data_IF_815550448541
#
_entry.id   IF_815550448541
#
_cell.length_a   1.000
_cell.length_b   1.000
_cell.length_c   1.000
_cell.angle_alpha   90.00
_cell.angle_beta   90.00
_cell.angle_gamma   90.00
#
_symmetry.space_group_name_H-M   'P 1'
#
loop_
_entity.id
_entity.type
_entity.pdbx_description
1 polymer ?
#
# COMPACT_ATOMS: atom_id res chain seq x y z
N UNK A 1 -6.17 12.69 -39.98
CA UNK A 1 -6.13 12.82 -38.63
C UNK A 1 -4.78 11.68 -38.23
N UNK A 2 -3.60 11.67 -37.76
CA UNK A 2 -2.74 10.53 -37.68
C UNK A 2 -3.06 9.95 -36.36
N UNK A 3 -3.06 8.17 -36.35
CA UNK A 3 -3.27 7.45 -35.04
C UNK A 3 -2.25 6.94 -34.78
N UNK A 4 -1.77 6.59 -33.54
CA UNK A 4 -0.74 5.66 -33.03
C UNK A 4 -0.71 5.15 -31.79
N UNK A 5 0.93 4.42 -31.43
CA UNK A 5 0.43 4.37 -30.23
C UNK A 5 0.87 4.49 -29.24
N UNK A 6 0.91 4.52 -27.85
CA UNK A 6 1.47 4.96 -26.74
C UNK A 6 2.04 3.71 -26.11
N UNK A 7 3.65 3.45 -26.13
CA UNK A 7 4.36 2.36 -25.36
C UNK A 7 5.02 3.11 -24.38
N UNK A 8 4.43 2.40 -23.24
CA UNK A 8 5.28 2.83 -21.80
C UNK A 8 6.33 2.04 -21.59
N UNK A 9 7.68 3.17 -21.21
CA UNK A 9 9.34 2.25 -21.29
C UNK A 9 9.73 2.12 -20.01
N UNK A 10 9.11 2.87 -19.06
CA UNK A 10 9.60 3.56 -18.00
C UNK A 10 8.50 4.13 -16.52
N UNK A 11 8.14 3.31 -15.12
CA UNK A 11 7.88 3.99 -14.96
C UNK A 11 8.15 4.07 -13.47
N UNK A 12 8.09 5.24 -12.98
CA UNK A 12 8.39 5.31 -11.50
C UNK A 12 7.36 6.55 -10.93
N UNK A 13 7.90 6.64 -9.61
CA UNK A 13 6.92 8.01 -8.60
C UNK A 13 7.01 8.84 -9.06
N UNK A 14 8.49 9.29 -9.76
CA UNK A 14 9.15 10.83 -10.27
C UNK A 14 8.95 10.52 -11.97
N UNK A 15 8.42 9.84 -12.25
CA UNK A 15 8.42 10.08 -14.15
C UNK A 15 8.13 9.13 -14.84
N UNK A 16 7.39 9.01 -16.01
CA UNK A 16 7.16 8.17 -16.46
C UNK A 16 7.30 8.48 -18.15
N UNK A 17 8.14 7.43 -18.60
CA UNK A 17 9.01 7.63 -19.79
C UNK A 17 7.77 6.70 -20.98
N UNK A 18 7.89 7.56 -21.85
CA UNK A 18 6.36 6.39 -23.05
C UNK A 18 7.23 6.98 -24.43
N UNK A 19 7.03 5.69 -25.71
CA UNK A 19 7.12 5.91 -26.84
C UNK A 19 6.04 6.52 -27.54
N UNK A 20 6.04 7.08 -28.80
CA UNK A 20 5.28 7.09 -29.37
C UNK A 20 5.50 6.34 -31.24
N UNK A 21 4.82 5.77 -31.70
CA UNK A 21 5.08 5.07 -33.24
C UNK A 21 5.50 6.23 -34.12
N UNK A 22 4.92 7.27 -34.28
CA UNK A 22 5.39 8.35 -34.85
C UNK A 22 6.73 9.61 -34.63
N UNK A 23 7.49 9.20 -35.09
CA UNK A 23 8.82 9.65 -34.94
C UNK A 23 8.83 11.21 -35.25
N UNK A 24 9.69 12.22 -34.48
CA UNK A 24 9.28 13.64 -34.92
C UNK A 24 8.12 14.26 -34.62
N UNK A 25 6.89 13.91 -34.09
CA UNK A 25 6.29 14.94 -33.67
C UNK A 25 6.29 15.30 -32.51
N UNK A 26 5.90 16.51 -32.49
CA UNK A 26 5.96 17.30 -31.16
C UNK A 26 4.91 17.44 -30.45
N UNK A 27 4.97 17.17 -29.04
CA UNK A 27 3.59 16.72 -28.14
C UNK A 27 3.79 18.19 -27.11
N UNK A 28 2.29 18.87 -27.33
CA UNK A 28 2.39 19.87 -26.14
C UNK A 28 1.57 19.57 -24.82
N UNK A 29 1.74 19.79 -23.86
CA UNK A 29 1.30 19.97 -22.58
C UNK A 29 -0.14 19.36 -22.97
N UNK A 30 -1.07 20.15 -23.68
CA UNK A 30 -2.28 20.03 -23.47
C UNK A 30 -2.70 19.44 -24.73
N UNK A 31 -2.29 18.80 -25.10
CA UNK A 31 -2.16 17.28 -26.14
C UNK A 31 -2.20 15.92 -25.03
N UNK A 32 -2.03 16.10 -23.95
CA UNK A 32 -1.98 14.94 -23.10
C UNK A 32 -2.87 15.12 -22.02
N UNK A 33 -4.32 14.26 -22.30
CA UNK A 33 -5.44 13.85 -21.37
C UNK A 33 -4.52 13.20 -19.92
N UNK A 34 -4.60 13.59 -18.86
CA UNK A 34 -4.15 12.53 -18.06
C UNK A 34 -5.66 12.88 -17.17
N UNK A 35 -5.95 11.35 -15.96
CA UNK A 35 -6.76 11.15 -14.94
C UNK A 35 -6.03 10.61 -13.95
N UNK A 36 -5.89 11.64 -12.85
CA UNK A 36 -5.11 11.04 -11.72
C UNK A 36 -6.23 10.25 -10.35
N UNK A 37 -6.17 9.39 -9.89
CA UNK A 37 -7.18 8.73 -9.37
C UNK A 37 -8.79 9.15 -9.42
N UNK A 38 -9.31 9.11 -10.74
CA UNK A 38 -10.32 9.14 -11.20
C UNK A 38 -10.45 10.96 -11.44
N UNK A 39 -9.35 11.92 -11.42
CA UNK A 39 -9.74 13.50 -11.11
C UNK A 39 -8.60 13.80 -12.42
N UNK A 40 -9.04 15.01 -13.27
CA UNK A 40 -8.20 15.31 -14.50
C UNK A 40 -6.74 16.55 -13.35
N UNK A 41 -5.67 15.29 -14.66
CA UNK A 41 -4.46 16.12 -13.36
C UNK A 41 -3.45 17.16 -15.06
N UNK A 42 -3.22 17.92 -14.43
CA UNK A 42 -2.18 18.87 -14.82
C UNK A 42 -1.48 19.37 -14.73
N UNK A 43 -0.56 18.89 -13.16
CA UNK A 43 0.11 19.30 -12.69
C UNK A 43 1.36 18.83 -12.98
N UNK A 44 2.61 18.98 -14.09
CA UNK A 44 3.22 18.09 -14.77
C UNK A 44 4.12 18.87 -15.61
N UNK A 45 5.27 18.59 -16.06
CA UNK A 45 5.72 18.79 -17.57
C UNK A 45 6.29 17.58 -18.13
N UNK A 46 6.36 18.03 -19.26
CA UNK A 46 6.65 17.15 -20.65
C UNK A 46 7.72 17.44 -21.11
N UNK A 47 8.45 16.58 -21.44
CA UNK A 47 10.05 16.55 -21.94
C UNK A 47 10.32 15.57 -23.41
N UNK A 48 10.49 15.82 -24.24
CA UNK A 48 10.89 15.24 -25.37
C UNK A 48 12.21 15.06 -25.13
N UNK A 49 12.82 13.70 -25.59
CA UNK A 49 14.01 13.50 -25.66
C UNK A 49 14.52 13.77 -27.07
N UNK A 50 15.72 14.67 -27.53
CA UNK A 50 16.04 15.05 -28.14
C UNK A 50 16.73 14.23 -28.76
N UNK A 51 17.70 13.47 -28.44
CA UNK A 51 18.24 12.30 -29.30
C UNK A 51 17.44 11.37 -29.78
N UNK A 52 15.79 10.19 -29.46
CA UNK A 52 15.70 9.91 -29.76
C UNK A 52 13.85 10.70 -29.81
N UNK A 53 13.84 11.04 -30.88
CA UNK A 53 12.69 11.85 -30.86
C UNK A 53 10.87 11.41 -31.44
N UNK A 54 11.08 9.94 -30.72
CA UNK A 54 9.72 9.26 -30.23
C UNK A 54 9.48 9.15 -28.99
N UNK A 55 10.67 9.20 -28.19
CA UNK A 55 10.24 9.01 -26.06
C UNK A 55 10.36 11.02 -26.01
N UNK A 56 9.65 10.54 -24.73
CA UNK A 56 8.82 11.39 -23.98
C UNK A 56 8.96 10.72 -22.78
N UNK A 57 9.19 11.82 -21.82
CA UNK A 57 9.06 11.68 -20.20
C UNK A 57 8.14 12.44 -19.93
N UNK A 58 6.95 12.26 -19.05
CA UNK A 58 6.47 12.75 -18.00
C UNK A 58 7.16 13.04 -16.94
N UNK A 59 6.72 14.11 -16.33
CA UNK A 59 7.52 14.34 -14.85
C UNK A 59 6.37 15.55 -14.19
N UNK A 60 5.52 14.50 -13.35
CA UNK A 60 4.84 15.65 -12.23
C UNK A 60 5.49 16.60 -11.60
N UNK A 61 4.98 17.69 -10.52
CA UNK A 61 5.25 18.55 -10.18
C UNK A 61 5.45 17.88 -8.77
N UNK A 62 4.77 17.17 -8.34
CA UNK A 62 4.90 16.83 -6.74
C UNK A 62 4.94 15.36 -7.46
N UNK A 63 5.95 14.42 -6.53
CA UNK A 63 6.06 12.56 -6.63
C UNK A 63 4.71 12.08 -6.76
N UNK A 64 4.20 11.15 -7.51
CA UNK A 64 3.00 10.33 -7.55
C UNK A 64 3.43 9.49 -6.31
N UNK A 65 2.38 8.87 -5.37
CA UNK A 65 2.00 7.77 -4.87
C UNK A 65 1.91 6.14 -5.06
N UNK A 66 2.58 5.45 -4.17
CA UNK A 66 2.54 4.14 -4.22
C UNK A 66 1.08 3.32 -4.68
N UNK A 67 -0.51 4.22 -4.85
CA UNK A 67 -1.20 3.36 -4.57
C UNK A 67 -2.38 4.54 -5.93
N UNK A 68 -1.49 5.48 -6.55
CA UNK A 68 -1.98 5.59 -7.39
C UNK A 68 -2.01 4.94 -9.13
N UNK A 69 -3.62 5.19 -9.25
CA UNK A 69 -3.57 5.34 -10.54
C UNK A 69 -3.61 6.47 -11.60
N UNK A 70 -2.73 6.32 -12.82
CA UNK A 70 -2.88 7.41 -13.43
C UNK A 70 -3.49 6.93 -14.74
N UNK A 71 -4.58 6.90 -15.54
CA UNK A 71 -5.32 7.42 -16.62
C UNK A 71 -4.49 8.17 -18.17
N UNK A 72 -3.75 7.97 -19.36
CA UNK A 72 -3.04 8.64 -20.38
C UNK A 72 -3.39 8.37 -21.28
N UNK A 73 -3.88 9.70 -22.42
CA UNK A 73 -4.24 9.40 -23.90
C UNK A 73 -3.70 10.87 -24.23
N UNK A 74 -3.35 10.83 -25.37
CA UNK A 74 -3.29 11.56 -26.26
C UNK A 74 -4.18 12.15 -27.33
N UNK A 75 -4.64 13.55 -27.09
CA UNK A 75 -5.93 14.27 -27.74
C UNK A 75 -5.28 15.18 -28.49
N UNK A 76 -5.31 15.62 -29.95
CA UNK A 76 -5.53 16.45 -30.60
C UNK A 76 -5.87 16.44 -32.02
N UNK A 77 -6.56 17.64 -32.84
CA UNK A 77 -7.03 17.63 -33.61
C UNK A 77 -6.58 17.01 -35.03
N UNK A 78 -5.23 17.15 -34.80
CA UNK A 78 -4.48 16.55 -36.25
C UNK A 78 -3.98 14.94 -36.19
N UNK A 79 -3.91 15.08 -34.39
CA UNK A 79 -3.35 13.50 -34.17
C UNK A 79 -3.58 12.95 -32.68
N UNK A 80 -4.14 11.52 -32.97
CA UNK A 80 -4.37 11.04 -31.41
C UNK A 80 -3.77 9.52 -31.27
N UNK A 81 -3.75 9.14 -29.85
CA UNK A 81 -3.14 7.91 -29.38
C UNK A 81 -4.39 6.86 -30.13
N UNK A 82 -3.99 5.49 -30.37
CA UNK A 82 -5.29 4.34 -30.21
C UNK A 82 -5.89 3.88 -29.28
N UNK A 83 -4.96 4.29 -27.74
CA UNK A 83 -4.60 3.21 -27.15
C UNK A 83 -5.02 4.81 -25.74
N UNK A 84 -5.61 3.90 -24.79
CA UNK A 84 -5.47 4.51 -23.45
C UNK A 84 -4.78 3.94 -22.34
N UNK A 85 -3.69 4.37 -22.01
CA UNK A 85 -2.62 3.77 -21.49
C UNK A 85 -3.38 3.80 -19.41
N UNK A 86 -3.67 2.53 -19.02
CA UNK A 86 -3.67 2.83 -17.33
C UNK A 86 -2.25 2.50 -16.55
N UNK A 87 -2.07 3.30 -15.82
CA UNK A 87 -0.65 3.06 -15.27
C UNK A 87 -0.94 2.92 -13.76
N UNK A 88 -0.44 1.72 -13.18
CA UNK A 88 -0.25 1.30 -11.66
C UNK A 88 0.76 1.66 -10.92
N UNK A 89 1.06 2.39 -10.13
CA UNK A 89 2.12 2.70 -9.52
C UNK A 89 1.98 1.59 -8.36
N UNK A 90 3.06 0.52 -8.46
CA UNK A 90 2.76 -0.15 -7.30
C UNK A 90 4.17 -0.03 -6.93
N UNK A 91 4.46 -0.84 -5.69
CA UNK A 91 5.70 -0.88 -5.08
C UNK A 91 6.03 -2.61 -5.34
N UNK A 92 7.30 -2.98 -6.03
CA UNK A 92 7.66 -4.00 -6.48
C UNK A 92 7.94 -5.14 -5.08
N UNK A 93 7.23 -5.70 -5.15
CA UNK A 93 7.29 -7.34 -4.10
C UNK A 93 8.91 -7.25 -3.92
N UNK A 94 9.37 -7.32 -2.59
CA UNK A 94 11.51 -7.85 -2.49
C UNK A 94 10.99 -9.82 -2.09
N UNK A 95 10.88 -10.41 -2.98
CA UNK A 95 11.05 -11.83 -2.44
C UNK A 95 9.10 -12.27 -2.18
N UNK A 96 8.46 -11.65 -2.88
CA UNK A 96 6.88 -12.34 -2.12
C UNK A 96 7.02 -11.09 -0.96
N UNK A 97 7.34 -9.90 -0.64
CA UNK A 97 7.34 -9.78 0.48
C UNK A 97 7.04 -7.79 0.20
N UNK A 98 5.78 -7.44 0.75
CA UNK A 98 5.86 -5.72 1.33
C UNK A 98 6.23 -5.45 2.31
N UNK A 99 6.59 -4.03 3.04
CA UNK A 99 6.18 -3.83 3.90
C UNK A 99 5.73 -2.09 3.80
N UNK A 100 4.34 -2.63 4.62
CA UNK A 100 2.97 -1.58 4.79
C UNK A 100 3.40 -1.12 6.28
N UNK A 101 3.65 0.49 6.04
CA UNK A 101 3.50 0.97 7.31
C UNK A 101 2.15 1.93 7.26
N UNK A 102 1.20 1.30 8.23
CA UNK A 102 0.04 2.07 9.54
C UNK A 102 -0.06 2.58 10.19
N UNK A 103 -0.37 4.00 10.30
CA UNK A 103 -0.88 4.54 12.24
C UNK A 103 -1.79 4.60 12.00
N UNK A 104 -2.24 4.32 13.44
CA UNK A 104 -3.98 4.13 14.51
C UNK A 104 -3.99 5.47 14.39
N UNK A 105 -4.73 6.16 13.77
CA UNK A 105 -5.87 7.41 13.78
C UNK A 105 -5.67 8.08 15.15
N UNK A 106 -6.28 7.06 15.89
CA UNK A 106 -7.06 7.12 17.31
C UNK A 106 -6.41 6.90 18.49
N UNK A 107 -5.91 5.64 18.67
CA UNK A 107 -4.89 5.41 19.34
C UNK A 107 -5.91 4.36 20.33
N UNK A 108 -6.75 3.98 19.80
CA UNK A 108 -7.48 3.01 20.69
C UNK A 108 -7.45 1.80 20.87
N UNK A 109 -7.14 1.36 22.19
CA UNK A 109 -7.42 0.07 22.16
C UNK A 109 -8.06 -0.82 21.78
N UNK A 110 -7.91 -2.20 20.88
CA UNK A 110 -8.69 -2.95 20.78
C UNK A 110 -7.97 -4.50 19.76
N UNK A 111 -8.27 -5.02 19.44
CA UNK A 111 -8.16 -6.11 18.48
C UNK A 111 -8.62 -5.75 16.58
N UNK A 112 -7.54 -5.32 16.31
CA UNK A 112 -7.58 -4.86 14.79
C UNK A 112 -7.13 -6.13 14.06
N UNK A 113 -7.71 -5.90 12.61
CA UNK A 113 -7.23 -6.75 11.55
C UNK A 113 -7.07 -6.10 10.08
N UNK A 114 -6.19 -6.81 9.37
CA UNK A 114 -5.76 -5.97 8.06
C UNK A 114 -6.42 -6.23 7.08
N UNK A 115 -7.87 -5.76 6.16
CA UNK A 115 -8.54 -6.64 5.32
C UNK A 115 -7.63 -5.88 3.56
N UNK A 116 -6.98 -6.57 2.85
CA UNK A 116 -7.33 -6.54 1.89
C UNK A 116 -7.50 -6.91 0.68
N UNK A 117 -8.97 -6.61 0.49
CA UNK A 117 -10.18 -7.12 -0.20
C UNK A 117 -9.34 -6.94 -1.75
N UNK A 118 -8.99 -5.92 -2.26
CA UNK A 118 -8.24 -5.83 -3.83
C UNK A 118 -7.09 -4.54 -3.84
N UNK A 119 -6.26 -5.15 -4.81
CA UNK A 119 -5.09 -4.12 -5.33
C UNK A 119 -5.09 -4.26 -6.37
N UNK A 120 -4.94 -3.04 -6.74
CA UNK A 120 -4.64 -2.70 -8.71
C UNK A 120 -6.22 -3.29 -9.12
N UNK A 121 -7.10 -3.57 -8.39
CA UNK A 121 -8.13 -4.12 -8.98
C UNK A 121 -8.64 -5.32 -9.42
N UNK A 122 -7.51 -6.31 -8.69
CA UNK A 122 -7.26 -7.88 -8.44
C UNK A 122 -8.11 -7.86 -7.26
N UNK A 123 -9.00 -9.01 -7.14
CA UNK A 123 -9.63 -9.59 -5.96
C UNK A 123 -8.46 -10.45 -4.83
N UNK A 124 -7.68 -9.76 -3.76
CA UNK A 124 -6.94 -10.40 -3.07
C UNK A 124 -7.61 -11.43 -1.88
N UNK A 125 -8.62 -10.58 -0.98
CA UNK A 125 -9.58 -11.25 -0.23
C UNK A 125 -8.51 -11.84 1.29
N UNK A 126 -7.32 -11.25 1.25
CA UNK A 126 -6.30 -11.19 2.24
C UNK A 126 -6.54 -10.93 3.50
N UNK A 127 -6.59 -11.53 4.43
CA UNK A 127 -7.13 -11.12 6.10
C UNK A 127 -5.39 -11.63 7.12
N UNK A 128 -5.99 -10.19 7.60
CA UNK A 128 -4.31 -10.70 8.69
C UNK A 128 -4.93 -11.64 9.78
N UNK A 129 -3.54 -12.23 10.60
CA UNK A 129 -3.75 -12.37 12.31
C UNK A 129 -4.30 -11.07 12.70
N UNK A 130 -5.51 -11.49 14.23
CA UNK A 130 -5.54 -10.60 14.75
C UNK A 130 -4.27 -9.83 15.32
N UNK A 131 -4.40 -8.48 15.12
CA UNK A 131 -3.00 -7.97 16.02
C UNK A 131 -3.81 -6.95 17.19
N UNK A 132 -3.24 -6.68 18.52
CA UNK A 132 -3.58 -6.37 19.59
C UNK A 132 -2.86 -5.11 20.04
N UNK A 133 -3.80 -3.83 19.97
CA UNK A 133 -3.50 -2.65 20.14
C UNK A 133 -3.75 -2.84 21.76
N UNK A 134 -3.17 -1.98 22.83
CA UNK A 134 -2.88 -1.71 23.97
C UNK A 134 -1.91 -1.13 24.34
N UNK A 135 -2.14 0.06 25.44
CA UNK A 135 -0.87 0.31 25.99
C UNK A 135 0.11 -0.69 26.42
N UNK A 136 1.15 -0.52 27.46
CA UNK A 136 1.72 -1.62 27.50
C UNK A 136 1.11 -2.31 28.45
N UNK A 137 1.65 -3.58 28.84
CA UNK A 137 0.92 -4.61 30.08
C UNK A 137 1.98 -3.89 30.87
N UNK A 138 1.20 -4.00 32.38
CA UNK A 138 1.39 -4.09 33.33
C UNK A 138 1.69 -5.04 34.11
N UNK A 139 2.85 -5.50 34.27
CA UNK A 139 3.11 -7.21 34.97
C UNK A 139 2.82 -6.95 36.46
N UNK A 140 3.08 -6.47 37.31
CA UNK A 140 3.02 -6.27 38.43
C UNK A 140 1.49 -6.02 38.83
N UNK A 141 0.51 -5.76 38.25
CA UNK A 141 -1.04 -5.85 38.49
C UNK A 141 -1.21 -7.08 37.98
N UNK A 142 -1.31 -7.47 36.92
CA UNK A 142 -1.45 -8.39 36.22
C UNK A 142 -1.24 -9.78 36.79
N UNK A 143 -2.34 -11.26 36.90
CA UNK A 143 -2.19 -11.93 37.48
C UNK A 143 -2.27 -13.16 36.24
N UNK A 144 -1.75 -14.33 37.25
CA UNK A 144 -1.75 -15.83 36.32
C UNK A 144 -2.94 -16.68 37.46
N UNK A 145 -3.95 -16.70 37.37
CA UNK A 145 -5.01 -17.73 37.91
C UNK A 145 -4.80 -19.55 37.56
N UNK A 146 -4.26 -19.92 38.46
CA UNK A 146 -4.33 -21.62 38.31
C UNK A 146 -5.92 -22.14 38.14
N UNK A 147 -5.62 -22.97 37.77
CA UNK A 147 -7.57 -23.57 38.09
C UNK A 147 -7.44 -24.45 39.43
N UNK A 148 -6.12 -24.57 39.89
CA UNK A 148 -6.13 -25.69 41.09
C UNK A 148 -4.57 -24.98 41.78
N UNK A 149 -4.20 -25.16 43.04
CA UNK A 149 -3.30 -24.91 43.86
C UNK A 149 -2.28 -25.62 43.62
N UNK A 150 -2.57 -26.97 43.22
CA UNK A 150 -1.86 -28.12 43.33
C UNK A 150 -1.69 -28.89 42.07
N UNK A 151 -0.66 -29.64 41.59
CA UNK A 151 -0.49 -30.08 40.20
C UNK A 151 -0.07 -31.41 40.51
N UNK A 152 -0.52 -32.83 40.26
CA UNK A 152 0.38 -34.30 39.98
C UNK A 152 1.33 -33.89 38.68
N UNK A 153 2.18 -34.86 39.09
CA UNK A 153 2.76 -35.44 37.65
C UNK A 153 2.35 -35.99 36.82
N UNK A 154 2.65 -35.01 35.72
CA UNK A 154 2.08 -35.36 34.10
C UNK A 154 0.72 -34.85 34.03
N UNK A 155 0.18 -34.15 34.78
CA UNK A 155 -0.91 -33.72 34.45
C UNK A 155 -1.27 -32.22 33.90
N UNK A 156 -2.10 -31.63 33.00
CA UNK A 156 -2.45 -30.42 32.36
C UNK A 156 -2.49 -29.59 33.16
N UNK A 157 -2.00 -28.38 32.81
CA UNK A 157 -2.13 -27.14 33.61
C UNK A 157 -2.64 -26.27 32.70
N UNK A 158 -4.00 -25.57 33.66
CA UNK A 158 -4.65 -24.79 33.34
C UNK A 158 -4.51 -23.41 33.80
N UNK A 159 -3.72 -22.12 33.38
CA UNK A 159 -4.55 -21.09 34.12
C UNK A 159 -5.07 -20.05 33.45
N UNK A 160 -5.31 -19.28 33.49
CA UNK A 160 -6.16 -17.78 33.56
C UNK A 160 -5.70 -16.59 33.40
N UNK A 161 -5.22 -15.89 32.32
CA UNK A 161 -4.38 -14.50 32.41
C UNK A 161 -5.02 -13.63 32.57
N UNK A 162 -4.77 -12.78 33.41
CA UNK A 162 -5.79 -11.47 33.90
C UNK A 162 -4.64 -10.63 33.52
N UNK A 163 -4.90 -9.85 32.34
CA UNK A 163 -3.83 -8.80 32.37
C UNK A 163 -4.21 -7.04 32.02
N UNK A 164 -3.56 -6.40 32.90
CA UNK A 164 -4.01 -5.34 33.06
C UNK A 164 -2.69 -4.03 32.20
N UNK A 165 -3.58 -3.31 31.75
CA UNK A 165 -2.18 -2.20 31.16
C UNK A 165 -1.81 -1.27 32.00
N UNK A 166 -0.74 -0.06 31.59
CA UNK A 166 -0.54 0.48 33.14
C UNK A 166 -1.58 1.92 32.98
N UNK A 167 -2.66 1.73 33.02
CA UNK A 167 -3.29 2.62 33.59
C UNK A 167 -4.93 1.81 33.98
N UNK A 168 -4.21 0.34 34.96
CA UNK A 168 -5.40 -0.33 35.31
C UNK A 168 -6.37 -0.52 34.57
N UNK A 169 -6.12 -0.96 33.74
CA UNK A 169 -7.12 -0.98 32.42
C UNK A 169 -7.22 -2.43 31.98
N UNK A 170 -8.05 -3.64 32.28
CA UNK A 170 -7.97 -4.65 31.19
C UNK A 170 -7.74 -4.90 29.40
N UNK A 171 -6.48 -5.64 29.53
CA UNK A 171 -6.01 -5.37 28.07
C UNK A 171 -7.15 -6.11 27.36
N UNK A 172 -7.54 -5.91 25.75
CA UNK A 172 -8.22 -6.61 24.96
C UNK A 172 -7.76 -8.24 24.51
N UNK A 173 -9.07 -8.83 24.38
CA UNK A 173 -8.81 -10.24 23.97
C UNK A 173 -7.78 -10.29 22.94
N UNK A 174 -7.31 -11.45 22.97
CA UNK A 174 -6.21 -11.83 21.77
C UNK A 174 -5.05 -12.80 22.01
N UNK A 175 -3.95 -12.53 20.74
CA UNK A 175 -3.36 -13.64 20.73
C UNK A 175 -2.26 -13.09 21.74
N UNK A 176 -1.62 -13.47 22.88
CA UNK A 176 -0.32 -12.94 23.12
C UNK A 176 0.73 -13.86 23.43
N UNK A 177 2.09 -13.34 23.66
CA UNK A 177 3.14 -14.25 23.92
C UNK A 177 3.36 -14.31 25.00
N UNK A 178 3.04 -15.41 25.51
CA UNK A 178 3.38 -16.31 27.08
C UNK A 178 4.69 -17.51 27.36
N UNK A 179 5.55 -16.86 27.80
CA UNK A 179 6.91 -17.57 28.45
C UNK A 179 6.37 -17.92 29.87
N UNK A 180 6.56 -19.40 29.81
CA UNK A 180 6.73 -20.32 30.96
C UNK A 180 8.25 -20.57 31.29
N UNK A 181 8.23 -20.38 32.74
CA UNK A 181 9.41 -20.24 33.61
C UNK A 181 9.50 -21.43 34.70
N UNK A 182 10.34 -22.14 34.55
CA UNK A 182 10.44 -23.30 36.17
C UNK A 182 11.28 -22.83 36.80
N UNK A 183 11.02 -22.51 38.36
CA UNK A 183 11.87 -21.70 39.44
C UNK A 183 12.09 -23.67 39.87
#
# INVERSE_FOLDING_TARGET
MINFKITICKISLTSISFEITVPNLILAKNDIDLTLNNTSYYDFTLIQDNTQKKLYTLKPNSSFSINDILYMEIKNPFFSSNNKCKILFSQPFKNGESLIDFKLSNNSKGSYRFNIESLNGLDFNLNSNPVIVSKSIQPSLSKVIPEKETYNSGEIIVSNLYLLDIDDTPVPDGLYEVELYSK
#
